data_IF_073874693617
#
_entry.id   IF_073874693617
#
_cell.length_a   1.000
_cell.length_b   1.000
_cell.length_c   1.000
_cell.angle_alpha   90.00
_cell.angle_beta   90.00
_cell.angle_gamma   90.00
#
_symmetry.space_group_name_H-M   'P 1'
#
loop_
_entity.id
_entity.type
_entity.pdbx_description
1 polymer ?
#
# COMPACT_ATOMS: atom_id res chain seq x y z
N UNK A 1 23.83 -16.30 -12.05
CA UNK A 1 22.72 -14.94 -11.95
C UNK A 1 22.51 -14.56 -13.46
N UNK A 2 21.35 -14.78 -13.71
CA UNK A 2 21.10 -14.24 -15.07
C UNK A 2 20.87 -12.91 -14.87
N UNK A 3 20.80 -11.75 -16.29
CA UNK A 3 20.91 -10.47 -16.26
C UNK A 3 19.71 -9.93 -15.77
N UNK A 4 18.54 -10.39 -15.53
CA UNK A 4 17.46 -10.08 -14.92
C UNK A 4 17.62 -10.15 -13.53
N UNK A 5 17.76 -11.36 -12.70
CA UNK A 5 17.65 -11.44 -11.55
C UNK A 5 18.91 -9.96 -10.81
N UNK A 6 20.28 -9.81 -11.64
CA UNK A 6 20.59 -8.93 -10.97
C UNK A 6 20.21 -7.37 -11.29
N UNK A 7 18.94 -6.80 -12.20
CA UNK A 7 18.45 -5.85 -12.07
C UNK A 7 16.87 -5.73 -10.99
N UNK A 8 16.25 -6.86 -10.96
CA UNK A 8 15.12 -6.91 -9.47
C UNK A 8 16.21 -6.48 -8.36
N UNK A 9 16.97 -6.86 -8.58
CA UNK A 9 18.03 -7.02 -6.97
C UNK A 9 18.76 -5.56 -6.71
N UNK A 10 19.16 -4.91 -8.05
CA UNK A 10 19.54 -3.68 -7.69
C UNK A 10 18.52 -2.71 -7.68
N UNK A 11 16.85 -2.86 -8.05
CA UNK A 11 16.42 -1.88 -7.99
C UNK A 11 16.00 -1.97 -6.50
N UNK A 12 15.52 -3.34 -5.76
CA UNK A 12 14.80 -3.47 -4.95
C UNK A 12 15.81 -2.82 -3.83
N UNK A 13 17.02 -3.19 -3.90
CA UNK A 13 18.53 -2.43 -3.03
C UNK A 13 18.04 -1.42 -2.99
N UNK A 14 17.90 -0.15 -3.76
CA UNK A 14 18.04 0.72 -3.87
C UNK A 14 17.07 1.62 -3.45
N UNK A 15 15.58 0.83 -3.51
CA UNK A 15 14.40 1.38 -2.83
C UNK A 15 14.35 1.32 -1.82
N UNK A 16 15.15 0.14 -1.01
CA UNK A 16 15.14 -0.54 0.50
C UNK A 16 16.30 0.79 1.20
N UNK A 17 17.62 1.46 0.60
CA UNK A 17 18.43 1.58 1.14
C UNK A 17 17.39 3.55 1.07
N UNK A 18 16.62 3.91 0.23
CA UNK A 18 15.57 4.92 0.23
C UNK A 18 14.74 5.27 1.26
N UNK A 19 13.80 4.00 1.60
CA UNK A 19 13.14 3.81 2.68
C UNK A 19 13.88 3.59 3.93
N UNK A 20 14.68 2.96 3.76
CA UNK A 20 15.87 3.28 5.50
C UNK A 20 16.20 4.55 5.50
N UNK A 21 16.31 5.44 4.73
CA UNK A 21 16.27 7.02 5.60
C UNK A 21 15.16 7.94 6.34
N UNK A 22 14.15 7.02 6.47
CA UNK A 22 13.11 7.57 7.01
C UNK A 22 13.46 7.68 8.45
N UNK A 23 13.50 8.94 8.88
CA UNK A 23 13.26 9.50 10.57
C UNK A 23 12.02 8.87 11.27
N UNK A 24 11.12 8.49 10.64
CA UNK A 24 10.22 7.82 11.60
C UNK A 24 10.56 6.01 11.90
N UNK A 25 9.94 5.90 12.93
CA UNK A 25 10.32 4.14 13.08
C UNK A 25 9.24 3.78 13.62
N UNK A 26 8.53 2.42 12.73
CA UNK A 26 7.77 1.55 13.60
C UNK A 26 8.33 0.34 14.04
N UNK A 27 7.35 -0.29 14.31
CA UNK A 27 7.88 -1.79 15.37
C UNK A 27 7.48 -3.05 14.17
N UNK A 28 8.26 -3.70 13.67
CA UNK A 28 8.19 -4.70 12.61
C UNK A 28 9.07 -6.10 13.49
N UNK A 29 8.04 -6.84 13.63
CA UNK A 29 9.12 -8.23 13.96
C UNK A 29 9.58 -8.01 15.81
N UNK A 30 9.12 -7.24 16.37
CA UNK A 30 9.71 -7.43 17.42
C UNK A 30 11.40 -5.96 17.38
N UNK A 31 11.27 -5.54 16.17
CA UNK A 31 12.51 -4.55 15.99
C UNK A 31 12.00 -3.31 15.77
N UNK A 32 12.62 -2.39 15.33
CA UNK A 32 12.62 -0.98 15.66
C UNK A 32 13.13 -0.76 14.18
N UNK A 33 12.05 -0.37 13.18
CA UNK A 33 12.66 -0.37 11.79
C UNK A 33 12.46 1.18 11.47
N UNK A 34 13.21 2.12 10.08
CA UNK A 34 12.84 2.73 9.72
C UNK A 34 11.05 2.87 9.12
N UNK A 35 10.29 3.50 9.66
CA UNK A 35 8.55 3.26 8.93
C UNK A 35 8.21 3.10 7.71
N UNK A 36 8.51 3.64 6.54
CA UNK A 36 8.35 3.24 5.04
C UNK A 36 9.06 2.15 4.68
N UNK A 37 10.25 1.66 5.63
CA UNK A 37 10.94 0.47 5.13
C UNK A 37 10.13 -0.56 5.65
N UNK A 38 9.77 -0.85 7.39
CA UNK A 38 8.58 -1.74 7.66
C UNK A 38 7.18 -1.95 6.81
N UNK A 39 7.05 -0.65 6.37
CA UNK A 39 5.40 -0.68 5.12
C UNK A 39 5.85 -1.40 4.15
N UNK A 40 7.51 -1.07 3.46
CA UNK A 40 7.23 -2.02 2.20
C UNK A 40 7.39 -3.86 2.27
N UNK A 41 8.57 -4.05 3.61
CA UNK A 41 8.24 -5.23 4.05
C UNK A 41 6.99 -5.62 3.95
N UNK A 42 6.07 -5.33 4.91
CA UNK A 42 4.57 -5.51 4.91
C UNK A 42 4.20 -5.48 3.36
N UNK A 43 3.88 -4.63 2.31
CA UNK A 43 3.73 -4.45 1.37
C UNK A 43 4.46 -5.89 0.11
N UNK A 44 5.39 -6.02 0.67
CA UNK A 44 5.60 -6.98 -0.18
C UNK A 44 5.90 -8.80 0.44
N UNK A 45 5.29 -8.91 1.48
CA UNK A 45 5.27 -10.32 2.15
C UNK A 45 3.49 -10.43 1.24
N UNK A 46 2.23 -9.10 1.40
CA UNK A 46 1.09 -9.60 0.81
C UNK A 46 1.48 -9.86 -0.40
N UNK A 47 2.04 -9.36 -1.10
CA UNK A 47 2.29 -9.83 -2.75
C UNK A 47 2.36 -11.21 -2.94
N UNK A 48 3.38 -11.71 -1.84
CA UNK A 48 3.54 -13.05 -2.49
C UNK A 48 2.53 -14.04 -1.30
N UNK A 49 1.78 -13.45 -0.54
CA UNK A 49 0.45 -14.30 -0.35
C UNK A 49 -0.71 -13.99 -1.18
N UNK A 50 -0.59 -13.26 -2.19
CA UNK A 50 -1.74 -12.84 -3.21
C UNK A 50 -1.55 -13.42 -4.45
N UNK A 51 0.20 -13.52 -4.85
CA UNK A 51 0.67 -13.73 -6.43
C UNK A 51 1.93 -14.59 -5.84
N UNK A 52 1.82 -16.02 -6.51
CA UNK A 52 2.29 -16.89 -5.96
C UNK A 52 3.70 -16.72 -6.51
N UNK A 53 3.46 -15.87 -8.38
CA UNK A 53 4.96 -15.78 -8.59
C UNK A 53 4.81 -14.47 -9.21
N UNK A 54 4.82 -13.16 -8.53
CA UNK A 54 4.42 -11.50 -9.14
C UNK A 54 5.95 -11.16 -9.70
N UNK A 55 5.13 -10.72 -10.90
CA UNK A 55 5.99 -10.24 -12.25
C UNK A 55 6.97 -8.96 -11.49
N UNK A 56 8.75 -9.04 -11.84
CA UNK A 56 9.36 -8.00 -11.19
C UNK A 56 8.75 -6.99 -11.10
N UNK A 57 8.09 -5.91 -12.22
CA UNK A 57 7.54 -4.48 -11.74
C UNK A 57 6.46 -4.86 -10.65
N UNK A 58 5.50 -6.01 -10.46
CA UNK A 58 4.60 -5.90 -8.83
C UNK A 58 5.57 -5.74 -7.70
N UNK A 59 7.07 -6.32 -7.47
CA UNK A 59 7.35 -6.32 -6.67
C UNK A 59 8.42 -5.10 -6.48
N UNK A 60 8.69 -4.45 -7.32
CA UNK A 60 8.84 -2.88 -7.22
C UNK A 60 8.34 -2.18 -6.86
N UNK A 61 6.62 -2.40 -7.62
CA UNK A 61 5.72 -1.21 -7.07
C UNK A 61 4.67 -1.35 -5.87
N UNK A 62 5.06 -2.39 -5.32
CA UNK A 62 4.77 -2.78 -3.96
C UNK A 62 5.49 -2.61 -3.06
N UNK A 63 7.32 -2.73 -3.58
CA UNK A 63 8.02 -2.65 -2.48
C UNK A 63 8.17 -0.32 -2.32
N UNK A 64 8.05 -0.20 -3.62
CA UNK A 64 8.51 1.42 -3.70
C UNK A 64 6.74 1.99 -3.40
N UNK A 65 6.00 1.30 -3.02
CA UNK A 65 4.65 2.16 -2.87
C UNK A 65 4.26 3.44 -2.04
N UNK A 66 5.39 3.65 -1.03
CA UNK A 66 5.28 4.68 -0.44
C UNK A 66 7.13 4.98 -0.10
N UNK A 67 7.65 4.65 -1.10
CA UNK A 67 8.72 5.09 -1.49
C UNK A 67 8.98 6.98 -1.07
N UNK A 68 9.98 7.07 0.28
CA UNK A 68 10.15 8.63 0.59
C UNK A 68 8.97 9.47 0.68
N UNK A 69 7.78 8.46 1.39
CA UNK A 69 6.76 9.10 2.15
C UNK A 69 6.96 10.63 2.67
N UNK A 70 7.34 10.38 3.83
CA UNK A 70 7.78 11.44 4.69
C UNK A 70 8.68 12.75 4.71
N UNK A 71 8.91 13.26 3.28
CA UNK A 71 9.40 14.22 2.40
C UNK A 71 8.15 14.95 1.89
N UNK A 72 6.83 14.33 1.96
CA UNK A 72 5.43 14.83 1.71
C UNK A 72 4.56 14.67 2.55
N UNK A 73 5.00 15.20 3.93
CA UNK A 73 4.02 15.13 4.88
C UNK A 73 2.67 15.68 4.94
N UNK A 74 1.54 15.14 5.25
CA UNK A 74 0.13 15.22 5.56
C UNK A 74 -0.15 16.80 5.98
N UNK A 75 0.59 17.23 6.88
CA UNK A 75 0.47 18.47 7.78
C UNK A 75 0.59 19.53 6.65
N UNK A 76 1.53 19.04 5.79
CA UNK A 76 2.05 20.52 4.96
C UNK A 76 0.79 20.80 3.53
N UNK A 77 -0.07 20.22 3.71
CA UNK A 77 -1.67 20.38 3.00
C UNK A 77 -2.59 20.87 3.89
N UNK A 78 -3.68 21.35 3.31
CA UNK A 78 -4.71 22.09 4.24
C UNK A 78 -5.64 20.88 4.39
N UNK A 79 -6.50 20.98 5.72
CA UNK A 79 -7.54 20.16 5.81
C UNK A 79 -8.54 19.69 4.83
N UNK A 80 -9.58 18.85 5.06
CA UNK A 80 -10.61 18.64 3.98
C UNK A 80 -10.58 17.82 3.33
N UNK A 81 -11.79 17.44 2.67
CA UNK A 81 -11.28 15.81 1.67
C UNK A 81 -10.92 16.10 0.24
N UNK A 82 -11.09 17.22 -0.15
CA UNK A 82 -10.41 17.86 -1.63
C UNK A 82 -8.81 17.83 -1.22
N UNK A 83 -8.44 18.54 -0.40
CA UNK A 83 -7.00 18.56 -0.22
C UNK A 83 -6.29 16.90 0.49
N UNK A 84 -6.71 16.24 0.84
CA UNK A 84 -6.46 14.70 1.14
C UNK A 84 -5.97 14.00 -0.19
N UNK A 85 -7.00 14.21 -0.94
CA UNK A 85 -7.18 13.80 -2.44
C UNK A 85 -5.72 14.66 -3.25
N UNK A 86 -6.15 14.97 -3.26
CA UNK A 86 -4.84 16.07 -3.98
C UNK A 86 -3.60 15.67 -3.14
N UNK A 87 -3.18 15.96 -2.33
CA UNK A 87 -2.17 15.31 -1.38
C UNK A 87 -1.85 14.13 -1.81
N UNK A 88 -2.60 12.90 -1.56
CA UNK A 88 -2.86 11.24 -1.91
C UNK A 88 -1.95 11.48 -3.54
N UNK A 89 -2.94 12.24 -4.42
CA UNK A 89 -2.58 12.00 -5.82
C UNK A 89 -0.97 12.43 -5.77
N UNK A 90 -0.36 13.89 -4.97
CA UNK A 90 0.59 13.89 -5.40
C UNK A 90 1.66 13.04 -4.96
N UNK A 91 1.68 12.24 -3.58
CA UNK A 91 2.28 11.39 -3.26
C UNK A 91 2.63 10.65 -4.40
N UNK A 92 1.49 9.63 -4.55
CA UNK A 92 1.39 8.92 -5.97
C UNK A 92 2.28 9.24 -7.30
N UNK A 93 2.27 10.39 -7.88
CA UNK A 93 2.97 11.23 -8.62
C UNK A 93 4.94 11.04 -7.88
N UNK A 94 5.25 10.98 -6.60
CA UNK A 94 6.25 11.31 -6.51
C UNK A 94 6.64 9.99 -6.36
N UNK A 95 6.12 8.97 -5.37
CA UNK A 95 6.57 7.47 -5.22
C UNK A 95 6.49 6.71 -6.91
N UNK A 96 5.74 7.04 -7.89
CA UNK A 96 6.07 6.74 -9.69
C UNK A 96 7.30 7.49 -10.33
N UNK A 97 7.39 8.03 -10.02
CA UNK A 97 8.86 8.78 -10.20
C UNK A 97 9.54 8.06 -10.00
N UNK A 98 10.00 7.95 -8.71
CA UNK A 98 10.93 8.13 -8.08
C UNK A 98 11.26 6.66 -7.53
N UNK A 99 10.88 5.53 -8.44
CA UNK A 99 10.60 4.01 -8.45
C UNK A 99 11.18 4.33 -10.44
N UNK A 100 10.45 5.09 -10.65
CA UNK A 100 10.83 4.65 -12.49
C UNK A 100 12.64 5.34 -12.81
N UNK A 101 13.26 6.23 -11.64
CA UNK A 101 14.27 7.13 -11.95
C UNK A 101 15.34 5.59 -11.20
N UNK A 102 14.92 5.10 -10.08
CA UNK A 102 15.53 3.59 -9.47
C UNK A 102 15.75 2.81 -10.67
N UNK A 103 14.42 2.40 -11.72
CA UNK A 103 14.68 1.31 -12.44
C UNK A 103 15.39 1.36 -13.34
N UNK A 104 15.38 2.81 -13.90
CA UNK A 104 16.05 3.21 -15.04
C UNK A 104 17.75 3.05 -14.39
N UNK A 105 18.48 3.80 -13.12
CA UNK A 105 19.53 3.33 -12.68
C UNK A 105 19.83 2.28 -12.99
N UNK A 106 18.98 0.99 -13.05
CA UNK A 106 19.27 -0.43 -12.03
C UNK A 106 19.34 -0.88 -13.99
N UNK A 107 19.09 -0.81 -14.79
CA UNK A 107 19.74 -0.80 -16.39
C UNK A 107 17.77 -1.47 -17.26
N UNK A 108 16.59 -1.23 -16.23
CA UNK A 108 15.32 -1.08 -16.75
C UNK A 108 14.76 -0.31 -18.04
N UNK A 109 13.92 -1.01 -18.85
CA UNK A 109 13.48 -0.08 -20.05
C UNK A 109 12.89 0.99 -19.78
N UNK A 110 12.85 1.74 -20.32
CA UNK A 110 11.45 3.15 -20.32
C UNK A 110 10.18 2.79 -19.90
N UNK A 111 9.83 1.61 -21.02
CA UNK A 111 8.61 1.40 -20.88
C UNK A 111 8.07 0.16 -19.27
N UNK A 112 9.44 -0.17 -19.32
CA UNK A 112 9.17 -1.08 -17.63
C UNK A 112 9.08 0.10 -16.97
N UNK A 113 9.69 1.03 -16.85
CA UNK A 113 9.59 2.11 -15.74
C UNK A 113 8.47 2.90 -15.63
N UNK A 114 7.90 3.39 -17.14
CA UNK A 114 7.11 4.10 -17.10
C UNK A 114 5.26 2.97 -16.37
N UNK A 115 5.68 1.70 -16.60
CA UNK A 115 4.30 0.79 -16.41
C UNK A 115 4.48 0.68 -14.77
N UNK A 116 5.67 0.88 -14.08
CA UNK A 116 5.37 1.29 -12.34
C UNK A 116 5.03 2.28 -12.13
N UNK A 117 5.76 3.21 -12.47
CA UNK A 117 5.18 5.02 -12.65
C UNK A 117 3.37 5.00 -12.66
N UNK A 118 3.01 4.06 -13.71
CA UNK A 118 1.52 4.23 -13.70
C UNK A 118 1.17 3.10 -12.43
N UNK A 119 1.16 2.19 -12.62
CA UNK A 119 0.66 1.63 -11.71
C UNK A 119 1.07 2.07 -10.00
N UNK A 120 1.83 2.45 -9.76
CA UNK A 120 2.17 3.78 -8.36
C UNK A 120 0.89 4.69 -7.79
N UNK A 121 0.39 5.46 -9.59
CA UNK A 121 -0.33 6.35 -9.23
C UNK A 121 -2.24 6.28 -8.95
N UNK A 122 -2.27 4.57 -9.07
CA UNK A 122 -3.61 4.03 -9.22
C UNK A 122 -4.50 4.84 -10.15
N UNK A 123 -4.00 5.32 -11.06
CA UNK A 123 -5.26 5.98 -11.99
C UNK A 123 -5.76 5.09 -12.91
N UNK A 124 -5.76 3.63 -13.03
CA UNK A 124 -6.24 2.76 -13.60
C UNK A 124 -6.88 1.35 -12.92
N UNK A 125 -7.45 1.77 -11.46
CA UNK A 125 -8.19 0.70 -10.70
C UNK A 125 -9.45 0.54 -11.12
N UNK A 126 -9.23 -0.98 -11.27
CA UNK A 126 -10.18 -2.67 -12.03
C UNK A 126 -10.17 -2.31 -13.05
N UNK A 127 -9.69 -1.13 -13.69
CA UNK A 127 -9.19 -1.51 -15.14
C UNK A 127 -7.91 -2.20 -15.59
N UNK A 128 -6.90 -2.04 -14.88
CA UNK A 128 -5.68 -2.58 -14.90
C UNK A 128 -5.32 -4.08 -13.62
N UNK A 129 -5.25 -4.81 -13.78
CA UNK A 129 -5.18 -6.01 -13.01
C UNK A 129 -3.61 -5.65 -11.86
N UNK A 130 -2.25 -5.05 -12.49
CA UNK A 130 -1.71 -4.84 -11.59
C UNK A 130 -1.87 -3.81 -10.78
N UNK A 131 -2.48 -2.62 -11.22
CA UNK A 131 -2.79 -1.74 -9.92
C UNK A 131 -4.29 -1.99 -9.52
N UNK A 132 -4.85 -3.07 -9.62
CA UNK A 132 -5.74 -3.65 -8.44
C UNK A 132 -5.39 -4.77 -8.11
N UNK A 133 -4.16 -5.19 -8.33
CA UNK A 133 -3.57 -5.79 -7.36
C UNK A 133 -2.39 -5.29 -6.28
N UNK A 134 -1.73 -4.67 -6.68
CA UNK A 134 -1.68 -3.45 -5.70
C UNK A 134 -2.39 -2.84 -4.61
N UNK A 135 -3.53 -2.18 -5.35
CA UNK A 135 -4.19 -1.66 -3.88
C UNK A 135 -4.59 -2.89 -3.20
N UNK A 136 -5.24 -4.60 -3.84
CA UNK A 136 -5.29 -5.10 -2.83
C UNK A 136 -4.53 -5.52 -1.83
N UNK A 137 -3.23 -5.50 -1.97
CA UNK A 137 -2.37 -5.57 -1.15
C UNK A 137 -1.91 -4.23 -0.06
N UNK A 138 -2.01 -3.37 -0.41
CA UNK A 138 -2.32 -2.28 0.09
C UNK A 138 -3.40 -1.87 1.40
N UNK A 139 -4.41 -2.41 0.86
CA UNK A 139 -6.11 -2.95 1.85
C UNK A 139 -5.61 -3.93 2.55
N UNK A 140 -4.98 -5.07 2.07
CA UNK A 140 -4.30 -5.83 2.85
C UNK A 140 -3.12 -5.50 4.27
N UNK A 141 -2.37 -4.49 4.11
CA UNK A 141 -1.35 -3.88 4.71
C UNK A 141 -2.00 -3.31 5.55
N UNK A 142 -3.30 -2.05 5.46
CA UNK A 142 -4.07 -1.57 6.11
C UNK A 142 -4.90 -2.27 6.77
N UNK A 143 -5.17 -3.66 6.93
CA UNK A 143 -6.54 -3.95 7.31
C UNK A 143 -5.79 -4.96 8.59
N UNK A 144 -4.76 -5.67 8.50
CA UNK A 144 -3.60 -6.30 9.04
C UNK A 144 -2.67 -5.50 10.33
N UNK A 145 -1.99 -4.28 9.88
CA UNK A 145 -0.97 -3.49 10.75
C UNK A 145 -1.53 -2.53 11.33
N UNK A 146 -2.86 -1.51 10.14
CA UNK A 146 -2.98 -0.29 10.51
C UNK A 146 -4.27 0.16 11.06
N UNK A 147 -4.78 -0.68 11.02
CA UNK A 147 -6.61 -0.80 11.13
C UNK A 147 -6.90 -0.58 12.46
N UNK A 148 -6.47 -1.33 13.45
CA UNK A 148 -6.76 -1.37 14.87
C UNK A 148 -6.41 0.04 15.46
N UNK A 149 -4.93 0.22 15.20
CA UNK A 149 -4.42 1.56 16.03
C UNK A 149 -5.08 2.67 15.62
N UNK A 150 -5.17 2.49 13.70
CA UNK A 150 -5.77 3.77 13.43
C UNK A 150 -7.48 3.93 13.83
N UNK A 151 -8.44 2.70 14.42
CA UNK A 151 -9.28 2.84 15.52
C UNK A 151 -9.31 3.32 16.99
N UNK A 152 -8.77 2.85 17.44
CA UNK A 152 -8.62 3.39 18.80
C UNK A 152 -7.62 5.23 19.15
N UNK A 153 -7.05 5.86 17.86
CA UNK A 153 -7.19 6.80 17.35
C UNK A 153 -7.75 7.69 17.06
N UNK A 154 -8.89 7.53 16.75
CA UNK A 154 -9.70 8.31 15.91
C UNK A 154 -11.11 8.04 16.79
N UNK A 155 -10.63 7.53 18.27
CA UNK A 155 -11.79 7.59 19.25
C UNK A 155 -13.40 8.28 18.92
N UNK A 156 -13.12 10.03 18.62
CA UNK A 156 -14.01 10.76 18.06
C UNK A 156 -14.45 10.34 16.94
N UNK A 157 -14.26 9.48 16.24
CA UNK A 157 -15.17 9.38 14.73
C UNK A 157 -16.71 8.13 15.21
N UNK A 158 -17.73 8.56 14.77
CA UNK A 158 -19.06 7.58 15.24
C UNK A 158 -18.85 6.47 14.62
N UNK A 159 -19.90 5.53 14.58
CA UNK A 159 -19.60 4.38 14.02
C UNK A 159 -20.30 4.60 12.37
N UNK A 160 -21.19 5.53 12.67
CA UNK A 160 -21.27 4.94 10.38
C UNK A 160 -20.09 5.91 9.90
N UNK A 161 -19.54 6.68 10.32
CA UNK A 161 -18.02 6.56 9.64
C UNK A 161 -17.34 5.90 10.23
N UNK A 162 -17.17 4.92 10.30
CA UNK A 162 -16.24 3.84 10.81
C UNK A 162 -16.65 3.06 9.32
N UNK A 163 -18.04 2.67 9.26
CA UNK A 163 -18.79 1.52 8.28
C UNK A 163 -18.38 2.01 7.39
N UNK A 164 -18.44 3.54 6.56
CA UNK A 164 -17.68 4.57 5.48
C UNK A 164 -16.35 3.69 5.44
N UNK A 165 -15.57 3.96 6.01
CA UNK A 165 -14.21 3.55 5.94
C UNK A 165 -14.50 2.09 5.63
N UNK A 166 -14.80 1.33 6.06
CA UNK A 166 -14.34 -0.13 5.80
C UNK A 166 -15.26 -0.66 4.62
N UNK A 167 -16.31 0.28 4.43
CA UNK A 167 -17.04 0.13 2.67
C UNK A 167 -16.17 0.30 1.88
N UNK A 168 -15.41 1.40 1.99
CA UNK A 168 -14.62 2.32 0.73
C UNK A 168 -13.51 1.35 0.48
N UNK A 169 -13.36 1.06 2.08
CA UNK A 169 -11.67 -0.24 1.68
C UNK A 169 -12.49 -1.37 0.99
N UNK A 170 -13.20 -1.70 1.17
CA UNK A 170 -13.90 -3.46 0.82
C UNK A 170 -14.02 -2.66 -1.24
N UNK A 171 -14.55 -1.84 -1.28
CA UNK A 171 -15.32 -1.34 -2.01
C UNK A 171 -14.14 -1.19 -3.28
N UNK A 172 -13.02 -0.89 -2.76
CA UNK A 172 -11.15 -1.40 -3.58
C UNK A 172 -11.13 -2.37 -4.12
N UNK A 173 -11.32 -3.30 -3.14
CA UNK A 173 -10.38 -4.78 -2.93
C UNK A 173 -11.57 -5.54 -4.03
N UNK A 174 -10.13 -6.42 -5.07
CA UNK A 174 -10.76 -7.38 -5.68
C UNK A 174 -11.52 -8.56 -5.11
N UNK A 175 -11.99 -9.42 -6.25
CA UNK A 175 -12.84 -11.02 -5.18
C UNK A 175 -11.91 -11.44 -4.51
N UNK A 176 -10.50 -11.46 -5.11
CA UNK A 176 -9.08 -12.02 -4.56
C UNK A 176 -8.93 -11.73 -3.06
N UNK A 177 -8.83 -9.72 -3.16
CA UNK A 177 -8.43 -9.32 -1.91
C UNK A 177 -9.89 -9.48 -1.11
N UNK A 178 -10.84 -9.67 -1.25
CA UNK A 178 -12.02 -10.24 -0.45
C UNK A 178 -11.71 -11.51 0.50
N UNK A 179 -11.58 -12.14 -0.47
CA UNK A 179 -11.20 -13.70 -0.07
C UNK A 179 -10.00 -13.50 1.25
N UNK A 180 -8.91 -13.12 0.65
CA UNK A 180 -7.76 -13.19 1.89
C UNK A 180 -8.22 -12.18 3.12
N UNK A 181 -8.93 -10.87 2.66
CA UNK A 181 -9.42 -10.26 3.74
C UNK A 181 -10.32 -10.86 4.88
N UNK A 182 -11.53 -11.66 4.49
CA UNK A 182 -12.00 -12.84 5.22
C UNK A 182 -11.31 -13.80 5.99
N UNK A 183 -9.94 -14.10 5.81
CA UNK A 183 -9.47 -14.80 6.29
C UNK A 183 -8.49 -14.03 7.10
N UNK A 184 -8.46 -12.74 7.13
CA UNK A 184 -7.82 -12.41 8.25
C UNK A 184 -8.16 -11.75 9.05
N UNK A 185 -9.74 -11.57 8.79
CA UNK A 185 -11.01 -11.33 9.92
C UNK A 185 -10.82 -11.89 10.72
N UNK A 186 -10.80 -13.49 10.76
CA UNK A 186 -10.50 -14.90 11.75
C UNK A 186 -9.96 -14.49 12.78
N UNK A 187 -8.41 -13.67 12.55
CA UNK A 187 -7.83 -13.16 13.51
C UNK A 187 -7.74 -12.30 14.23
N UNK A 188 -8.98 -11.27 13.94
CA UNK A 188 -9.05 -9.92 14.25
C UNK A 188 -9.85 -9.92 15.91
N UNK A 189 -9.54 -8.46 16.53
CA UNK A 189 -10.19 -8.39 17.39
C UNK A 189 -11.89 -8.33 17.54
N UNK A 190 -12.59 -8.73 18.47
CA UNK A 190 -14.01 -9.14 18.01
C UNK A 190 -14.68 -8.07 17.72
N UNK A 191 -14.39 -6.29 18.10
CA UNK A 191 -14.99 -5.22 17.73
C UNK A 191 -14.86 -5.03 16.73
N UNK A 192 -13.60 -5.19 16.09
CA UNK A 192 -13.38 -4.82 14.27
C UNK A 192 -13.79 -5.81 13.04
N UNK A 193 -13.73 -6.95 13.76
CA UNK A 193 -14.94 -8.08 13.20
C UNK A 193 -16.57 -8.13 12.79
N UNK A 194 -16.66 -7.24 14.31
CA UNK A 194 -18.20 -7.00 14.23
C UNK A 194 -18.39 -5.37 13.72
N UNK A 195 -17.58 -4.66 13.50
CA UNK A 195 -17.68 -3.61 12.66
C UNK A 195 -17.39 -3.83 10.86
N UNK A 196 -16.65 -5.03 10.39
CA UNK A 196 -16.48 -5.48 9.45
C UNK A 196 -17.85 -5.71 8.57
N UNK A 197 -18.73 -6.90 10.36
CA UNK A 197 -19.83 -7.88 9.33
C UNK A 197 -20.87 -6.69 9.04
N UNK A 198 -21.08 -5.71 10.33
CA UNK A 198 -22.13 -4.81 9.84
C UNK A 198 -21.87 -4.18 8.54
N UNK A 199 -20.58 -3.54 8.54
CA UNK A 199 -20.54 -2.96 7.03
C UNK A 199 -20.71 -3.56 5.56
N UNK A 200 -20.37 -5.15 5.87
CA UNK A 200 -20.83 -6.09 5.05
C UNK A 200 -21.77 -6.45 4.61
N UNK A 201 -22.74 -6.52 5.60
CA UNK A 201 -24.29 -6.56 5.90
C UNK A 201 -25.06 -5.74 5.49
N UNK A 202 -24.68 -4.79 4.94
CA UNK A 202 -25.66 -3.75 4.22
C UNK A 202 -24.68 -2.95 3.60
N UNK A 203 -25.08 -3.34 1.73
CA UNK A 203 -24.17 -3.15 1.05
C UNK A 203 -24.65 -1.26 0.70
N UNK A 204 -24.08 -0.40 0.03
CA UNK A 204 -24.54 0.88 0.32
C UNK A 204 -25.20 0.80 -0.97
N UNK A 205 -26.16 2.18 -0.46
CA UNK A 205 -27.42 2.10 -1.18
C UNK A 205 -26.98 3.28 -2.39
#
# INVERSE_FOLDING_TARGET
MTTTDSRLQCALASIDAANKADPNQESFDNERLPKEYAYSLHMTRWLFELESDPSERMQIACRAQHIERWTMPRKDYPEGRKAYYQWRQACGRMHGRRAAEIMADCGYPKEECDRVETILTKRELRQDADTQLLEDVACMVFLERYFADFYEEKADYDREKWLRIVRRTWGKMSPRGHEAALKLAEGMPAHLLELLQEALAEPDV
#
